data_IF_454671202009
#
_entry.id   IF_454671202009
#
_cell.length_a   1.000
_cell.length_b   1.000
_cell.length_c   1.000
_cell.angle_alpha   90.00
_cell.angle_beta   90.00
_cell.angle_gamma   90.00
#
_symmetry.space_group_name_H-M   'P 1'
#
loop_
_entity.id
_entity.type
_entity.pdbx_description
1 polymer ?
#
# COMPACT_ATOMS: atom_id res chain seq x y z
N UNK A 1 -14.48 -13.33 -7.43
CA UNK A 1 -13.38 -13.03 -6.55
C UNK A 1 -13.17 -13.64 -5.28
N UNK A 2 -11.87 -13.98 -4.48
CA UNK A 2 -11.85 -14.51 -3.74
C UNK A 2 -13.02 -13.81 -2.68
N UNK A 3 -13.04 -14.98 -1.22
CA UNK A 3 -13.85 -14.58 0.26
C UNK A 3 -12.58 -14.19 1.29
N UNK A 4 -12.80 -12.63 1.62
CA UNK A 4 -11.64 -11.74 2.10
C UNK A 4 -12.27 -11.15 3.26
N UNK A 5 -11.96 -11.13 4.50
CA UNK A 5 -12.00 -9.94 5.60
C UNK A 5 -10.85 -9.52 5.62
N UNK A 6 -11.24 -8.45 6.51
CA UNK A 6 -10.45 -7.24 6.80
C UNK A 6 -10.59 -7.35 8.52
N UNK A 7 -9.49 -7.93 9.22
CA UNK A 7 -9.17 -7.83 10.36
C UNK A 7 -7.98 -6.39 10.79
N UNK A 8 -8.76 -5.16 11.72
CA UNK A 8 -8.34 -4.85 12.38
C UNK A 8 -7.70 -4.64 14.50
N UNK A 9 -6.54 -4.37 14.29
CA UNK A 9 -5.70 -4.33 15.17
C UNK A 9 -5.30 -3.34 15.93
N UNK A 10 -5.02 -3.15 17.18
CA UNK A 10 -4.00 -1.97 17.78
C UNK A 10 -2.35 -2.71 17.58
N UNK A 11 -1.73 -1.91 17.75
CA UNK A 11 -0.26 -2.22 17.37
C UNK A 11 0.18 -1.62 17.89
N UNK A 12 1.44 -1.75 18.93
CA UNK A 12 2.12 -0.93 20.04
C UNK A 12 3.78 -1.56 19.64
N UNK A 13 4.34 -1.20 19.71
CA UNK A 13 5.91 -1.32 19.87
C UNK A 13 6.08 -0.83 20.99
N UNK A 14 7.79 -1.92 21.09
CA UNK A 14 8.51 -1.65 22.56
C UNK A 14 9.91 -2.16 22.43
N UNK A 15 10.75 -1.10 21.82
CA UNK A 15 11.92 -1.39 21.33
C UNK A 15 11.73 -2.17 19.40
N UNK A 16 12.31 -3.22 19.41
CA UNK A 16 12.49 -3.30 18.04
C UNK A 16 11.35 -4.25 18.15
N UNK A 17 10.19 -4.95 18.97
CA UNK A 17 9.30 -6.18 19.29
C UNK A 17 7.77 -5.07 18.68
N UNK A 18 7.17 -5.59 17.88
CA UNK A 18 5.84 -5.12 18.17
C UNK A 18 4.60 -6.06 18.64
N UNK A 19 3.69 -5.77 18.82
CA UNK A 19 2.48 -6.86 19.61
C UNK A 19 1.24 -6.01 18.88
N UNK A 20 0.51 -6.96 18.25
CA UNK A 20 -0.59 -6.96 18.02
C UNK A 20 -2.32 -7.36 19.10
N UNK A 21 -3.07 -6.26 19.77
CA UNK A 21 -3.60 -6.52 20.31
C UNK A 21 -5.51 -6.61 19.60
N UNK A 22 -6.43 -6.90 20.75
CA UNK A 22 -7.84 -6.22 20.21
C UNK A 22 -8.10 -6.49 19.02
N UNK A 23 -7.64 -7.81 18.13
CA UNK A 23 -8.30 -7.70 16.68
C UNK A 23 -10.26 -8.03 16.83
N UNK A 24 -10.23 -7.39 15.66
CA UNK A 24 -11.76 -7.77 15.15
C UNK A 24 -11.35 -7.82 13.74
N UNK A 25 -12.83 -8.43 13.32
CA UNK A 25 -13.35 -8.84 12.20
C UNK A 25 -14.40 -7.55 11.90
N UNK A 26 -13.62 -6.46 10.80
CA UNK A 26 -14.56 -5.02 10.68
C UNK A 26 -15.44 -5.50 9.75
N UNK A 27 -15.09 -6.82 8.72
CA UNK A 27 -16.43 -6.99 7.52
C UNK A 27 -17.27 -7.94 7.73
N UNK A 28 -16.58 -9.38 8.34
CA UNK A 28 -17.37 -10.08 8.72
C UNK A 28 -18.31 -10.74 8.07
N UNK A 29 -18.62 -10.88 6.78
CA UNK A 29 -19.61 -11.51 5.75
C UNK A 29 -18.97 -12.07 4.70
N UNK A 30 -19.50 -13.02 4.03
CA UNK A 30 -18.92 -13.54 2.58
C UNK A 30 -18.86 -12.56 1.70
N UNK A 31 -18.17 -13.09 1.22
CA UNK A 31 -17.47 -11.97 -0.29
C UNK A 31 -15.93 -11.47 -0.20
N UNK A 32 -16.03 -10.16 -1.28
CA UNK A 32 -14.67 -9.77 -1.01
C UNK A 32 -14.71 -8.36 -0.27
N UNK A 33 -14.15 -8.13 1.07
CA UNK A 33 -13.58 -6.80 0.82
C UNK A 33 -12.11 -6.96 1.25
N UNK A 34 -11.40 -6.14 0.56
CA UNK A 34 -9.81 -5.89 0.73
C UNK A 34 -9.42 -4.26 0.29
N UNK A 35 -8.00 -4.51 0.39
CA UNK A 35 -7.45 -3.16 -0.38
C UNK A 35 -7.50 -1.66 1.24
N UNK A 36 -7.48 -2.02 2.20
CA UNK A 36 -7.51 -1.06 3.08
C UNK A 36 -6.87 -0.05 3.05
N UNK A 37 -7.07 1.20 3.48
CA UNK A 37 -6.36 2.26 3.35
C UNK A 37 -6.83 2.92 4.25
N UNK A 38 -6.12 3.60 5.71
CA UNK A 38 -6.67 4.74 6.91
C UNK A 38 -6.61 5.98 6.24
N UNK A 39 -7.78 6.50 6.80
CA UNK A 39 -7.68 8.38 6.76
C UNK A 39 -6.64 8.88 7.34
N UNK A 40 -6.27 10.10 6.87
CA UNK A 40 -4.81 10.84 7.86
C UNK A 40 -5.28 10.83 9.15
N UNK A 41 -5.97 11.28 9.59
CA UNK A 41 -6.59 11.44 10.89
C UNK A 41 -7.21 9.61 11.56
N UNK A 42 -6.46 9.00 10.72
CA UNK A 42 -6.78 7.12 11.76
C UNK A 42 -7.97 6.83 12.18
N UNK A 43 -9.25 7.68 11.97
CA UNK A 43 -10.61 7.46 12.46
C UNK A 43 -11.17 6.20 11.95
N UNK A 44 -10.88 6.38 10.33
CA UNK A 44 -11.53 5.42 9.64
C UNK A 44 -11.04 4.83 8.70
N UNK A 45 -11.29 3.59 8.41
CA UNK A 45 -10.69 2.98 7.53
C UNK A 45 -11.60 2.59 6.36
N UNK A 46 -10.93 2.99 5.05
CA UNK A 46 -11.52 3.10 3.24
C UNK A 46 -11.26 1.65 3.08
N UNK A 47 -11.82 0.96 2.08
CA UNK A 47 -11.58 0.02 1.88
C UNK A 47 -12.79 -0.63 0.52
N UNK A 48 -12.05 -1.54 -0.63
CA UNK A 48 -13.24 -1.97 -1.24
C UNK A 48 -13.79 -3.23 -1.25
N UNK A 49 -15.32 -3.25 -1.44
CA UNK A 49 -16.04 -4.71 -1.08
C UNK A 49 -16.61 -4.47 -2.48
N UNK A 50 -17.14 -5.83 -2.64
CA UNK A 50 -17.82 -6.41 -3.23
C UNK A 50 -19.21 -7.04 -2.85
N UNK A 51 -20.40 -6.44 -3.52
CA UNK A 51 -22.10 -6.16 -2.90
C UNK A 51 -22.48 -6.50 -3.90
N UNK A 52 -23.38 -7.32 -4.34
CA UNK A 52 -24.81 -6.56 -5.24
C UNK A 52 -24.12 -6.82 -7.01
N UNK A 53 -22.97 -7.34 -6.96
CA UNK A 53 -22.69 -7.58 -7.93
C UNK A 53 -21.17 -6.82 -8.54
N UNK A 54 -21.16 -5.75 -7.79
CA UNK A 54 -20.27 -4.45 -8.07
C UNK A 54 -19.58 -4.31 -6.59
N UNK A 55 -18.46 -3.56 -6.92
CA UNK A 55 -17.73 -2.94 -6.33
C UNK A 55 -17.40 -1.89 -5.73
N UNK A 56 -17.75 -1.38 -4.83
CA UNK A 56 -17.53 0.19 -4.46
C UNK A 56 -16.64 0.34 -2.93
N UNK A 57 -16.37 1.28 -2.74
CA UNK A 57 -15.53 1.60 -1.45
C UNK A 57 -16.98 1.94 -0.45
N UNK A 58 -16.11 1.30 0.65
CA UNK A 58 -16.87 1.45 2.27
C UNK A 58 -16.30 2.22 3.33
N UNK A 59 -16.86 2.89 3.88
CA UNK A 59 -15.94 3.65 5.05
C UNK A 59 -16.22 2.54 6.75
N UNK A 60 -15.50 2.06 6.98
CA UNK A 60 -15.85 1.83 8.36
C UNK A 60 -15.07 2.97 9.80
N UNK A 61 -15.81 3.23 10.51
CA UNK A 61 -15.37 4.51 11.52
C UNK A 61 -15.36 3.72 13.13
N UNK A 62 -13.91 3.77 12.60
CA UNK A 62 -13.08 2.95 13.73
C UNK A 62 -13.75 3.33 15.61
N UNK A 63 -13.97 4.30 15.89
CA UNK A 63 -14.86 5.03 17.17
C UNK A 63 -16.25 3.61 17.28
N UNK A 64 -17.05 4.65 16.54
CA UNK A 64 -18.73 3.89 16.29
C UNK A 64 -18.53 2.37 15.93
N UNK A 65 -17.41 1.79 15.42
CA UNK A 65 -17.90 0.63 14.64
C UNK A 65 -18.84 0.33 14.00
N UNK A 66 -19.19 0.97 13.17
CA UNK A 66 -19.81 1.25 11.84
C UNK A 66 -19.78 1.11 10.76
N UNK A 67 -20.16 0.67 10.11
CA UNK A 67 -19.66 0.46 7.96
C UNK A 67 -20.96 1.77 7.77
N UNK A 68 -20.35 2.38 6.45
CA UNK A 68 -21.19 2.88 5.31
C UNK A 68 -20.38 3.12 3.86
N UNK A 69 -21.44 2.59 3.15
CA UNK A 69 -21.25 2.90 1.59
C UNK A 69 -20.84 3.85 1.30
N UNK A 70 -19.27 4.67 0.72
CA UNK A 70 -18.70 5.98 0.56
C UNK A 70 -19.08 6.29 -1.13
N UNK A 71 -19.09 5.12 -1.89
CA UNK A 71 -19.25 5.53 -3.14
C UNK A 71 -20.64 4.55 -4.04
N UNK A 72 -21.18 5.54 -5.03
CA UNK A 72 -22.11 4.66 -5.47
C UNK A 72 -22.53 4.97 -6.96
N UNK A 73 -21.84 4.25 -7.54
CA UNK A 73 -21.68 4.92 -9.37
C UNK A 73 -21.73 3.63 -9.90
N UNK A 74 -22.10 3.45 -11.16
CA UNK A 74 -22.60 2.47 -11.72
C UNK A 74 -21.50 1.69 -12.37
N UNK A 75 -20.15 2.26 -11.85
CA UNK A 75 -18.59 1.47 -12.21
C UNK A 75 -18.45 0.94 -11.03
N UNK A 76 -17.38 0.20 -10.74
CA UNK A 76 -16.32 -0.86 -10.27
C UNK A 76 -15.17 0.58 -9.99
N UNK A 77 -15.45 0.56 -8.12
CA UNK A 77 -14.14 1.41 -7.49
C UNK A 77 -13.74 0.19 -6.66
N UNK A 78 -11.81 0.74 -6.82
CA UNK A 78 -10.58 -0.31 -5.87
C UNK A 78 -9.98 0.52 -5.69
N UNK A 79 -8.86 0.30 -4.39
CA UNK A 79 -7.99 0.84 -3.93
C UNK A 79 -8.42 2.05 -3.60
N UNK A 80 -9.14 2.54 -2.69
CA UNK A 80 -9.11 3.60 -1.87
C UNK A 80 -7.91 4.19 -1.43
N UNK A 81 -7.53 5.44 -1.52
CA UNK A 81 -6.54 6.35 -0.68
C UNK A 81 -7.30 7.68 -0.68
N UNK A 82 -7.11 8.27 0.89
CA UNK A 82 -7.20 9.57 1.04
C UNK A 82 -6.35 10.30 0.44
N UNK A 83 -6.27 11.61 -0.34
CA UNK A 83 -5.35 12.51 -0.99
C UNK A 83 -4.66 13.24 -0.02
N UNK A 84 -3.33 13.58 -0.38
CA UNK A 84 -2.51 13.95 0.57
C UNK A 84 -3.10 15.92 1.02
N UNK A 85 -3.70 16.24 0.12
CA UNK A 85 -5.10 17.10 0.67
C UNK A 85 -5.71 17.51 1.86
N UNK A 86 -6.18 15.53 2.24
CA UNK A 86 -7.45 15.78 2.95
C UNK A 86 -8.73 15.58 2.55
N UNK A 87 -9.07 16.20 1.02
CA UNK A 87 -10.15 16.63 0.81
C UNK A 87 -10.88 15.43 -0.15
N UNK A 88 -10.18 14.47 -0.96
CA UNK A 88 -11.06 13.24 -1.60
C UNK A 88 -10.55 11.86 -1.29
N UNK A 89 -10.96 10.96 -1.41
CA UNK A 89 -10.53 10.13 -1.83
C UNK A 89 -10.25 9.66 -2.78
N UNK A 90 -9.13 9.04 -3.58
CA UNK A 90 -8.81 8.37 -4.82
C UNK A 90 -9.09 7.19 -4.95
N UNK A 91 -9.49 6.56 -6.22
CA UNK A 91 -10.22 5.65 -6.53
C UNK A 91 -9.06 4.84 -7.83
N UNK A 92 -9.06 3.52 -7.82
CA UNK A 92 -8.69 3.34 -9.34
C UNK A 92 -10.47 2.94 -9.99
N UNK A 93 -11.02 3.58 -10.92
CA UNK A 93 -12.24 2.90 -11.43
C UNK A 93 -12.00 1.77 -12.52
N UNK A 94 -12.91 1.06 -12.66
CA UNK A 94 -13.38 0.41 -14.23
C UNK A 94 -14.45 0.96 -14.74
N UNK A 95 -14.08 1.85 -16.10
CA UNK A 95 -15.40 2.48 -16.72
C UNK A 95 -16.13 1.49 -17.05
N UNK A 96 -17.15 1.74 -17.21
CA UNK A 96 -18.37 0.71 -18.73
C UNK A 96 -17.53 0.38 -19.93
N UNK A 97 -16.53 0.51 -20.57
CA UNK A 97 -15.67 0.19 -21.75
C UNK A 97 -14.58 -0.51 -21.43
N UNK A 98 -14.15 -0.91 -19.63
CA UNK A 98 -13.25 -1.90 -19.08
C UNK A 98 -12.36 -0.92 -18.96
N UNK A 99 -12.00 0.59 -19.36
CA UNK A 99 -11.31 1.07 -18.82
C UNK A 99 -10.49 1.77 -17.45
N UNK A 100 -8.90 1.41 -17.14
CA UNK A 100 -9.07 1.60 -15.43
C UNK A 100 -8.11 2.93 -15.28
N UNK A 101 -9.31 3.90 -14.86
CA UNK A 101 -8.87 5.36 -14.52
C UNK A 101 -8.89 5.41 -13.19
N UNK A 102 -7.70 6.80 -12.93
CA UNK A 102 -7.68 7.18 -11.35
C UNK A 102 -9.11 8.47 -11.10
N UNK A 103 -9.63 8.21 -10.10
CA UNK A 103 -10.85 9.14 -9.99
C UNK A 103 -10.67 9.61 -8.83
N UNK A 104 -11.22 10.74 -8.15
CA UNK A 104 -11.34 11.21 -6.86
C UNK A 104 -12.56 11.55 -6.17
N UNK A 105 -13.09 11.58 -5.23
CA UNK A 105 -14.52 12.07 -4.53
C UNK A 105 -14.51 12.68 -3.49
N UNK A 106 -14.98 13.75 -3.50
CA UNK A 106 -14.98 14.75 -2.41
C UNK A 106 -15.49 14.40 -1.07
N UNK A 107 -14.66 14.91 -0.16
CA UNK A 107 -15.13 13.97 1.51
C UNK A 107 -16.33 14.55 1.87
N UNK A 108 -16.60 15.88 1.30
CA UNK A 108 -17.46 16.63 1.49
C UNK A 108 -18.89 16.29 0.72
N UNK A 109 -19.00 15.31 -0.10
CA UNK A 109 -19.42 14.94 -1.18
C UNK A 109 -19.46 15.77 -2.08
N UNK A 110 -20.56 15.40 -3.70
CA UNK A 110 -20.14 15.89 -4.94
C UNK A 110 -19.54 15.01 -5.74
N UNK A 111 -19.74 15.51 -7.01
CA UNK A 111 -19.38 15.16 -8.37
C UNK A 111 -17.79 14.36 -8.30
N UNK A 112 -17.68 13.08 -9.05
CA UNK A 112 -16.26 12.68 -8.77
C UNK A 112 -15.14 13.55 -9.55
N UNK A 113 -14.14 13.30 -9.56
CA UNK A 113 -13.39 14.29 -10.70
C UNK A 113 -12.17 13.29 -11.55
N UNK A 114 -12.54 13.16 -12.48
CA UNK A 114 -11.08 12.50 -13.44
C UNK A 114 -10.16 13.04 -13.10
N UNK A 115 -9.09 12.09 -12.58
CA UNK A 115 -7.53 12.72 -12.01
C UNK A 115 -6.27 12.94 -13.46
N UNK A 116 -6.83 11.70 -14.23
CA UNK A 116 -5.86 12.19 -15.47
C UNK A 116 -6.97 11.77 -16.70
N UNK A 117 -6.96 12.40 -17.67
CA UNK A 117 -7.67 12.64 -19.02
C UNK A 117 -6.71 11.57 -19.41
N UNK A 118 -5.67 11.44 -19.69
CA UNK A 118 -4.34 10.89 -20.56
C UNK A 118 -3.41 9.80 -20.68
N UNK A 119 -3.95 9.29 -19.13
CA UNK A 119 -3.20 8.25 -18.84
C UNK A 119 -4.87 7.07 -18.19
N UNK A 120 -4.75 6.05 -18.28
CA UNK A 120 -5.67 4.47 -18.24
C UNK A 120 -4.76 3.61 -17.97
N UNK A 121 -5.49 2.56 -17.67
CA UNK A 121 -4.63 1.16 -17.51
C UNK A 121 -4.27 0.92 -16.30
N UNK A 122 -4.49 1.72 -15.48
CA UNK A 122 -3.82 2.15 -13.76
C UNK A 122 -4.50 0.75 -13.02
N UNK A 123 -3.41 0.24 -12.69
CA UNK A 123 -3.84 -1.24 -11.81
C UNK A 123 -3.86 -0.44 -10.71
N UNK A 124 -2.78 0.06 -9.82
CA UNK A 124 -2.08 0.45 -8.67
C UNK A 124 -1.63 2.14 -8.81
N UNK A 125 -1.68 2.76 -7.43
CA UNK A 125 -0.87 4.06 -7.55
C UNK A 125 -0.75 3.96 -6.25
N UNK A 126 0.38 5.59 -5.97
CA UNK A 126 1.08 5.99 -4.65
C UNK A 126 0.93 7.87 -5.29
N UNK A 127 0.22 7.94 -3.81
CA UNK A 127 0.41 9.51 -4.01
C UNK A 127 1.75 9.88 -3.27
N UNK A 128 2.57 10.90 -4.14
CA UNK A 128 4.39 10.99 -3.62
C UNK A 128 3.79 12.98 -2.97
N UNK A 129 3.26 13.04 -3.45
CA UNK A 129 2.66 14.09 -2.79
C UNK A 129 1.27 15.11 -3.90
N UNK A 130 0.80 16.37 -3.18
CA UNK A 130 -0.64 16.16 -3.59
C UNK A 130 -0.90 16.56 -5.41
N UNK A 131 0.61 16.51 -6.28
CA UNK A 131 0.66 16.90 -7.33
C UNK A 131 1.22 15.55 -7.46
N UNK A 132 1.55 15.23 -7.23
CA UNK A 132 2.66 13.83 -8.10
C UNK A 132 2.22 12.56 -7.41
N UNK A 133 2.39 11.85 -7.88
CA UNK A 133 1.87 10.11 -8.05
C UNK A 133 3.11 8.89 -8.78
N UNK A 134 2.93 7.97 -8.18
CA UNK A 134 3.68 7.15 -8.78
C UNK A 134 2.50 5.86 -9.53
N UNK A 135 2.26 5.50 -10.74
CA UNK A 135 1.23 4.71 -10.97
C UNK A 135 1.88 3.45 -11.85
N UNK A 136 1.46 2.30 -11.44
CA UNK A 136 1.55 1.07 -11.90
C UNK A 136 0.81 0.82 -13.22
N UNK A 137 0.96 0.81 -14.35
CA UNK A 137 0.34 0.80 -15.90
C UNK A 137 0.13 -0.68 -16.03
N UNK A 138 -0.70 -1.35 -16.06
CA UNK A 138 -1.25 -2.53 -16.82
C UNK A 138 -0.93 -2.94 -17.99
N UNK A 139 -0.51 -3.76 -18.70
CA UNK A 139 -0.14 -4.07 -19.89
C UNK A 139 0.89 -5.17 -19.90
N UNK A 140 1.31 -5.37 -21.60
CA UNK A 140 2.48 -6.52 -21.67
C UNK A 140 3.26 -5.51 -22.63
N UNK A 141 4.96 -5.18 -21.83
CA UNK A 141 5.18 -5.44 -20.40
C UNK A 141 4.62 -4.19 -19.75
N UNK A 142 4.20 -4.44 -18.23
CA UNK A 142 3.78 -3.70 -16.98
C UNK A 142 4.22 -2.80 -16.65
N UNK A 143 3.87 -1.53 -16.49
CA UNK A 143 5.03 -0.17 -16.48
C UNK A 143 5.08 0.71 -15.12
N UNK A 144 5.75 1.26 -14.37
CA UNK A 144 6.08 2.22 -13.17
C UNK A 144 6.28 3.31 -13.86
N UNK A 145 5.82 4.62 -13.67
CA UNK A 145 5.56 5.86 -14.29
C UNK A 145 5.09 6.87 -13.12
N UNK A 146 5.98 7.61 -13.31
CA UNK A 146 5.44 9.22 -12.63
C UNK A 146 4.35 10.06 -13.41
N UNK A 147 3.45 10.33 -12.72
CA UNK A 147 2.29 10.99 -13.20
C UNK A 147 2.35 12.36 -12.48
N UNK A 148 2.01 13.37 -13.13
CA UNK A 148 1.27 14.87 -12.43
C UNK A 148 -0.04 15.22 -12.45
N UNK A 149 -0.66 15.20 -11.22
CA UNK A 149 -2.05 15.28 -11.34
C UNK A 149 -2.30 16.74 -11.33
N UNK A 150 -1.26 17.99 -11.29
CA UNK A 150 -1.78 19.43 -11.36
C UNK A 150 -1.63 19.89 -13.30
N UNK A 151 -0.84 19.28 -14.20
CA UNK A 151 -0.84 19.71 -14.97
C UNK A 151 -0.74 18.43 -16.29
N UNK A 152 -1.95 18.08 -16.71
CA UNK A 152 -2.29 16.92 -17.28
C UNK A 152 -1.47 17.42 -18.96
N UNK A 153 -1.46 18.87 -19.02
CA UNK A 153 -1.13 18.82 -20.46
C UNK A 153 0.55 19.57 -20.75
N UNK A 154 1.20 19.74 -19.86
CA UNK A 154 2.75 20.27 -19.65
C UNK A 154 3.62 19.26 -19.10
N UNK A 155 3.30 18.29 -18.38
CA UNK A 155 4.26 17.31 -17.50
C UNK A 155 4.07 16.01 -18.28
N UNK A 156 4.68 15.87 -19.23
CA UNK A 156 4.67 14.47 -19.63
C UNK A 156 5.22 12.98 -18.43
N UNK A 157 3.94 12.32 -17.88
CA UNK A 157 4.52 11.47 -16.94
C UNK A 157 5.73 10.51 -17.84
N UNK A 158 6.62 10.45 -16.64
CA UNK A 158 8.02 9.67 -17.05
C UNK A 158 8.18 8.28 -17.08
N UNK A 159 8.62 7.34 -17.46
CA UNK A 159 8.42 5.91 -17.15
C UNK A 159 9.72 6.07 -16.06
N UNK A 160 9.66 5.40 -15.51
CA UNK A 160 10.33 4.90 -14.05
C UNK A 160 11.13 3.46 -14.29
N UNK A 161 10.49 2.43 -14.74
CA UNK A 161 11.16 1.06 -15.21
C UNK A 161 9.68 0.13 -15.87
N UNK A 162 10.25 -0.58 -15.93
CA UNK A 162 8.91 -1.85 -17.37
C UNK A 162 9.54 -3.09 -16.04
N UNK A 163 9.49 -3.00 -15.23
CA UNK A 163 9.33 -4.15 -14.01
C UNK A 163 9.15 -3.54 -12.53
N UNK A 164 7.94 -2.98 -12.25
CA UNK A 164 7.39 -2.25 -11.51
C UNK A 164 6.85 -3.46 -10.23
N UNK A 165 6.74 -3.23 -9.04
CA UNK A 165 6.02 -3.89 -8.34
C UNK A 165 4.96 -3.73 -7.67
N UNK A 166 3.29 -3.63 -7.93
CA UNK A 166 2.46 -3.32 -7.18
C UNK A 166 2.10 -3.06 -5.67
N UNK A 167 2.73 -2.97 -4.75
CA UNK A 167 3.04 -2.42 -3.57
C UNK A 167 3.77 -1.48 -3.57
N UNK A 168 3.44 -0.01 -3.58
CA UNK A 168 4.01 1.28 -3.85
C UNK A 168 3.74 1.87 -3.06
N UNK A 169 5.15 2.58 -2.06
CA UNK A 169 5.53 3.23 -0.99
C UNK A 169 5.95 3.96 -1.56
N UNK A 170 5.88 6.04 -0.54
CA UNK A 170 6.46 6.70 -0.98
C UNK A 170 7.21 7.75 0.36
N UNK A 171 8.01 7.59 0.42
CA UNK A 171 9.14 8.50 1.69
C UNK A 171 10.14 9.83 1.09
N UNK A 172 10.01 10.52 1.98
CA UNK A 172 11.37 11.66 1.70
C UNK A 172 12.70 11.46 2.79
N UNK A 173 13.41 10.84 1.44
CA UNK A 173 14.87 11.16 2.49
C UNK A 173 15.18 12.74 2.09
N UNK A 174 14.87 13.29 3.29
CA UNK A 174 16.07 14.51 3.50
C UNK A 174 17.17 14.65 3.69
N UNK A 175 18.29 14.18 3.06
CA UNK A 175 19.68 14.71 3.23
C UNK A 175 20.08 16.26 3.39
N UNK A 176 20.73 16.49 4.11
CA UNK A 176 21.21 17.58 3.80
C UNK A 176 22.22 18.29 2.60
N UNK A 177 22.13 16.71 1.53
CA UNK A 177 23.19 17.67 0.83
C UNK A 177 22.36 17.38 -0.52
N UNK A 178 21.06 16.52 -0.55
CA UNK A 178 20.41 15.74 -1.55
C UNK A 178 18.86 15.21 -1.31
N UNK A 179 18.04 16.00 -1.66
CA UNK A 179 16.15 15.80 -0.88
C UNK A 179 15.92 14.73 -2.30
N UNK A 180 16.43 13.57 -2.60
CA UNK A 180 16.11 12.49 -3.47
C UNK A 180 14.86 12.18 -3.49
N UNK A 181 14.13 11.82 -3.70
CA UNK A 181 12.34 10.99 -3.36
C UNK A 181 12.94 9.62 -3.25
N UNK A 182 12.32 8.96 -2.87
CA UNK A 182 13.11 7.50 -3.26
C UNK A 182 11.22 6.71 -3.45
N UNK A 183 11.25 5.50 -4.43
CA UNK A 183 10.06 5.24 -4.20
C UNK A 183 10.18 3.43 -3.80
N UNK A 184 9.43 3.39 -3.05
CA UNK A 184 10.05 1.76 -2.77
C UNK A 184 8.81 1.14 -3.04
N UNK A 185 9.56 -0.03 -3.88
CA UNK A 185 8.94 -1.36 -4.09
C UNK A 185 9.07 -2.41 -3.67
N UNK A 186 8.08 -3.35 -3.22
CA UNK A 186 8.38 -4.76 -2.45
C UNK A 186 7.88 -6.22 -3.42
N UNK A 187 8.68 -7.05 -3.66
CA UNK A 187 8.25 -8.26 -4.56
C UNK A 187 8.65 -9.53 -3.69
N UNK A 188 7.92 -10.77 -3.93
CA UNK A 188 8.17 -12.08 -3.94
C UNK A 188 8.75 -12.35 -5.23
N UNK A 189 10.07 -13.28 -5.00
CA UNK A 189 10.88 -13.65 -5.88
C UNK A 189 10.15 -14.08 -6.77
N UNK A 190 10.81 -14.86 -8.01
CA UNK A 190 10.72 -14.82 -9.02
C UNK A 190 9.01 -15.70 -9.41
N UNK A 191 8.48 -14.64 -10.25
CA UNK A 191 6.89 -15.56 -10.76
C UNK A 191 7.18 -16.23 -11.65
N UNK A 192 8.17 -16.49 -11.94
CA UNK A 192 8.65 -17.27 -13.08
C UNK A 192 7.98 -19.08 -12.89
N UNK A 193 7.34 -19.70 -13.17
CA UNK A 193 6.72 -21.11 -12.92
C UNK A 193 7.94 -22.04 -13.59
N UNK A 194 9.13 -21.41 -14.21
CA UNK A 194 10.09 -22.52 -14.35
C UNK A 194 11.46 -22.35 -14.16
N UNK A 195 11.28 -21.31 -12.54
CA UNK A 195 12.39 -20.84 -11.85
C UNK A 195 12.50 -22.53 -11.65
N UNK A 196 13.53 -23.05 -11.07
CA UNK A 196 13.90 -24.34 -10.25
C UNK A 196 14.18 -24.37 -8.75
N UNK A 197 14.58 -22.90 -8.21
CA UNK A 197 14.50 -22.67 -6.66
C UNK A 197 13.45 -22.30 -6.47
N UNK A 198 12.38 -23.14 -5.64
CA UNK A 198 11.35 -22.84 -5.03
C UNK A 198 11.46 -22.12 -3.65
N UNK A 199 12.59 -21.51 -3.31
CA UNK A 199 13.21 -21.04 -2.15
C UNK A 199 12.81 -19.46 -2.47
N UNK A 200 13.41 -19.13 -3.96
CA UNK A 200 13.29 -18.04 -4.30
C UNK A 200 11.92 -17.08 -4.81
N UNK A 201 10.71 -18.14 -4.71
CA UNK A 201 9.32 -17.60 -4.79
C UNK A 201 8.88 -17.10 -3.82
N UNK A 202 9.09 -17.57 -2.73
CA UNK A 202 8.41 -17.23 -1.16
C UNK A 202 9.55 -16.04 -0.69
N UNK A 203 10.52 -15.68 -0.86
CA UNK A 203 11.59 -14.82 -0.42
C UNK A 203 10.87 -13.15 -0.94
N UNK A 204 10.42 -12.64 -0.30
CA UNK A 204 10.16 -10.99 -0.57
C UNK A 204 11.81 -10.25 -0.71
N UNK A 205 11.97 -9.94 -1.98
CA UNK A 205 12.58 -8.73 -1.95
C UNK A 205 12.30 -7.61 -2.05
N UNK A 206 13.25 -7.05 -1.12
CA UNK A 206 12.83 -4.86 -1.15
C UNK A 206 13.83 -4.84 -1.66
N UNK A 207 13.43 -3.40 -2.76
CA UNK A 207 14.16 -3.00 -3.57
C UNK A 207 13.83 -1.19 -3.22
N UNK A 208 14.56 -0.15 -3.21
CA UNK A 208 14.63 0.79 -3.20
C UNK A 208 15.09 1.92 -4.87
N UNK A 209 13.96 2.59 -5.10
CA UNK A 209 14.37 3.21 -5.96
C UNK A 209 15.06 4.66 -6.13
N UNK A 210 16.17 5.12 -6.02
CA UNK A 210 17.27 6.28 -6.40
C UNK A 210 17.05 6.50 -8.42
N UNK A 211 15.66 7.49 -8.77
CA UNK A 211 15.72 7.80 -9.93
C UNK A 211 16.33 6.66 -11.28
N UNK A 212 16.19 5.40 -11.53
CA UNK A 212 16.33 4.91 -12.57
C UNK A 212 17.26 3.21 -12.78
N UNK A 213 16.21 2.85 -11.59
CA UNK A 213 17.36 1.19 -11.88
C UNK A 213 15.69 0.13 -11.32
N UNK A 214 16.81 -0.98 -12.21
CA UNK A 214 15.38 -2.08 -11.71
C UNK A 214 15.00 -2.56 -10.92
N UNK A 215 13.31 -2.87 -11.31
CA UNK A 215 12.54 -3.47 -10.15
C UNK A 215 11.92 -4.84 -10.17
N UNK A 216 11.92 -5.92 -9.37
CA UNK A 216 11.19 -6.82 -9.11
C UNK A 216 9.91 -7.10 -8.37
N UNK A 217 8.85 -7.55 -8.68
CA UNK A 217 7.70 -7.43 -8.36
C UNK A 217 7.30 -8.49 -7.26
N UNK A 218 5.98 -7.72 -6.36
CA UNK A 218 5.45 -8.38 -4.90
C UNK A 218 3.91 -8.38 -4.92
N UNK A 219 3.96 -9.31 -3.62
CA UNK A 219 2.52 -8.80 -2.42
C UNK A 219 2.81 -7.97 -1.43
N UNK A 220 1.70 -7.38 -0.51
CA UNK A 220 1.77 -6.21 -0.35
C UNK A 220 2.44 -6.01 0.88
N UNK A 221 3.78 -5.17 0.92
CA UNK A 221 3.91 -4.47 2.08
C UNK A 221 3.65 -3.12 2.32
N UNK A 222 3.97 -3.17 3.91
CA UNK A 222 3.66 -1.94 4.48
C UNK A 222 4.39 -1.39 5.79
N UNK A 223 4.79 0.08 5.83
CA UNK A 223 6.55 0.62 6.36
C UNK A 223 5.61 1.74 7.56
N UNK A 224 6.46 1.64 8.71
CA UNK A 224 6.51 2.36 9.48
C UNK A 224 7.78 3.23 9.71
N UNK A 225 7.68 4.31 10.11
CA UNK A 225 9.08 5.45 10.01
C UNK A 225 9.45 5.62 11.48
N UNK A 226 10.65 5.38 11.48
CA UNK A 226 11.39 5.64 12.74
C UNK A 226 12.16 6.96 12.61
N UNK A 227 11.80 8.09 13.07
CA UNK A 227 12.53 9.12 13.50
C UNK A 227 13.21 9.05 14.78
N UNK A 228 14.81 8.87 14.66
CA UNK A 228 15.87 8.99 15.70
C UNK A 228 16.16 10.30 16.39
N UNK A 229 15.55 10.67 16.96
CA UNK A 229 16.15 12.05 17.17
C UNK A 229 17.61 11.89 17.19
N UNK A 230 18.88 12.54 16.88
CA UNK A 230 20.58 12.68 16.87
C UNK A 230 20.77 13.82 17.91
N UNK A 231 21.25 12.98 18.94
CA UNK A 231 21.84 14.34 19.83
C UNK A 231 23.04 14.91 19.42
N UNK A 232 23.68 14.85 17.88
CA UNK A 232 24.77 15.48 17.67
C UNK A 232 24.37 16.22 16.13
N UNK A 233 24.42 16.89 16.29
CA UNK A 233 24.32 18.08 15.02
C UNK A 233 25.38 17.48 13.47
N UNK A 234 26.25 16.69 13.93
CA UNK A 234 27.17 16.47 12.64
C UNK A 234 26.69 15.43 12.54
N UNK A 235 25.69 14.34 13.12
CA UNK A 235 25.49 13.42 12.74
C UNK A 235 24.53 13.63 11.65
N UNK A 236 24.60 12.35 10.61
CA UNK A 236 23.91 11.60 9.50
C UNK A 236 22.53 11.22 10.39
N UNK A 237 21.31 11.85 9.67
CA UNK A 237 19.85 11.23 10.13
C UNK A 237 19.67 9.99 9.97
N UNK A 238 19.38 8.95 10.75
CA UNK A 238 19.63 7.82 10.46
C UNK A 238 17.81 7.54 10.84
N UNK A 239 17.73 7.10 9.04
CA UNK A 239 16.45 6.50 8.66
C UNK A 239 15.79 4.67 8.96
N UNK A 240 15.08 4.02 9.60
CA UNK A 240 15.10 3.27 9.97
C UNK A 240 13.44 2.90 9.64
N UNK A 241 13.37 1.74 9.30
CA UNK A 241 11.92 1.59 8.29
C UNK A 241 11.46 0.17 8.59
N UNK A 242 10.44 -0.14 9.04
CA UNK A 242 10.27 -1.43 9.44
C UNK A 242 8.73 -1.26 8.37
N UNK A 243 9.21 -2.94 7.89
CA UNK A 243 8.52 -3.33 6.34
C UNK A 243 7.80 -4.55 7.24
N UNK A 244 6.65 -4.44 6.68
CA UNK A 244 5.57 -5.58 7.18
C UNK A 244 5.05 -6.74 6.30
N UNK A 245 5.30 -8.04 6.49
CA UNK A 245 4.70 -8.73 4.72
C UNK A 245 3.57 -10.32 5.86
N UNK A 246 2.48 -10.67 5.14
CA UNK A 246 2.20 -11.96 5.85
C UNK A 246 2.88 -13.16 4.85
N UNK A 247 3.37 -14.47 5.52
CA UNK A 247 3.29 -15.75 4.88
C UNK A 247 2.31 -16.44 5.95
N UNK A 248 1.08 -17.04 5.02
CA UNK A 248 0.17 -17.54 5.44
C UNK A 248 -0.36 -17.11 6.92
N UNK A 249 -0.63 -17.36 7.71
CA UNK A 249 -1.30 -16.67 9.59
C UNK A 249 0.22 -15.52 10.08
N UNK A 250 1.24 -15.78 9.49
CA UNK A 250 2.64 -15.04 10.27
C UNK A 250 2.67 -14.06 9.45
N UNK A 251 2.82 -13.15 10.26
CA UNK A 251 3.07 -11.95 10.39
C UNK A 251 4.68 -11.86 10.91
N UNK A 252 5.50 -11.16 9.64
CA UNK A 252 7.03 -10.88 9.93
C UNK A 252 7.37 -9.13 9.81
N UNK A 253 8.20 -9.09 10.18
CA UNK A 253 8.81 -7.93 9.55
C UNK A 253 10.00 -8.23 9.20
N UNK A 254 10.49 -6.73 8.83
CA UNK A 254 12.28 -6.62 8.02
C UNK A 254 12.23 -4.84 8.32
N UNK A 255 13.48 -4.99 9.34
CA UNK A 255 13.97 -3.36 9.40
C UNK A 255 15.21 -2.90 8.26
N UNK A 256 14.48 -1.77 7.40
CA UNK A 256 15.88 -1.30 7.30
C UNK A 256 16.22 0.38 7.47
N UNK A 257 17.70 -0.08 7.74
CA UNK A 257 18.59 0.71 7.76
C UNK A 257 19.20 1.54 7.05
N UNK A 258 20.13 2.52 6.72
CA UNK A 258 21.08 3.60 6.26
C UNK A 258 21.77 2.65 5.39
N UNK A 259 22.48 1.82 6.38
CA UNK A 259 23.66 1.00 6.42
C UNK A 259 23.00 -0.23 5.43
N UNK A 260 22.02 -0.51 5.41
CA UNK A 260 21.48 -1.97 3.78
C UNK A 260 20.24 -1.68 3.32
N UNK A 261 20.12 -0.03 3.07
CA UNK A 261 19.35 0.50 1.69
C UNK A 261 19.44 -0.05 0.76
N UNK A 262 20.17 -0.56 0.42
CA UNK A 262 21.20 -0.84 -1.22
C UNK A 262 21.16 -2.43 -1.18
N UNK A 263 20.99 -3.11 -0.46
CA UNK A 263 21.04 -4.98 -0.42
C UNK A 263 19.38 -5.26 -0.15
N UNK A 264 19.21 -6.26 -1.52
CA UNK A 264 17.85 -6.84 -0.84
C UNK A 264 17.63 -8.05 0.19
N UNK A 265 16.93 -7.64 0.78
CA UNK A 265 16.20 -8.00 2.26
C UNK A 265 16.55 -10.04 1.90
N UNK A 266 17.49 -10.23 2.53
CA UNK A 266 17.19 -11.85 2.50
C UNK A 266 16.23 -12.58 3.65
N UNK A 267 15.95 -13.85 3.18
CA UNK A 267 14.64 -14.73 4.00
C UNK A 267 14.90 -14.37 5.53
N UNK A 268 16.44 -14.90 6.01
CA UNK A 268 16.81 -15.09 6.77
C UNK A 268 16.79 -14.17 7.83
N UNK A 269 16.63 -12.68 7.24
CA UNK A 269 16.52 -11.00 7.79
C UNK A 269 14.91 -11.06 8.38
N UNK A 270 14.16 -11.34 7.67
CA UNK A 270 12.51 -11.41 8.11
C UNK A 270 12.52 -11.87 9.71
N UNK A 271 11.83 -11.26 10.45
CA UNK A 271 11.65 -11.50 12.43
C UNK A 271 10.25 -11.76 12.16
N UNK A 272 9.73 -12.71 12.73
CA UNK A 272 8.39 -13.15 13.17
C UNK A 272 7.82 -11.88 14.50
N UNK A 273 7.01 -11.29 13.85
CA UNK A 273 6.34 -10.71 14.89
C UNK A 273 4.99 -11.26 15.64
N UNK A 274 4.52 -11.97 15.01
CA UNK A 274 3.12 -12.88 15.82
C UNK A 274 2.84 -13.91 14.61
N UNK A 275 2.15 -14.91 15.11
CA UNK A 275 0.75 -16.27 14.25
C UNK A 275 -0.66 -15.46 14.68
N UNK A 276 -1.09 -15.35 13.61
CA UNK A 276 -2.57 -14.93 13.93
C UNK A 276 -3.55 -15.95 13.75
N UNK A 277 -3.32 -17.31 13.72
CA UNK A 277 -3.88 -18.63 13.17
C UNK A 277 -5.36 -18.85 14.63
N UNK A 278 -5.02 -18.13 15.66
CA UNK A 278 -5.70 -18.28 16.57
C UNK A 278 -7.05 -16.97 16.52
N UNK A 279 -6.85 -16.24 15.36
CA UNK A 279 -8.45 -15.58 14.83
C UNK A 279 -8.57 -16.01 13.96
N UNK A 280 -8.30 -17.09 13.29
CA UNK A 280 -8.81 -17.77 12.22
C UNK A 280 -8.72 -17.32 10.69
N UNK A 281 -7.21 -16.57 10.67
CA UNK A 281 -6.82 -15.70 9.41
C UNK A 281 -5.70 -17.13 8.98
N UNK A 282 -5.88 -17.27 7.94
CA UNK A 282 -5.30 -18.61 7.43
C UNK A 282 -3.93 -18.00 6.58
N UNK A 283 -4.68 -17.04 5.99
CA UNK A 283 -3.19 -16.33 4.87
C UNK A 283 -3.50 -14.62 4.81
N UNK A 284 -2.63 -13.96 5.02
CA UNK A 284 -2.36 -12.17 4.85
C UNK A 284 -2.02 -11.71 3.81
N UNK A 285 -2.80 -11.41 3.03
CA UNK A 285 -3.20 -11.18 1.76
C UNK A 285 -2.63 -9.99 1.62
N UNK A 286 -3.23 -8.89 2.26
CA UNK A 286 -2.56 -7.60 2.65
C UNK A 286 -2.76 -6.67 3.64
N UNK A 287 -1.79 -5.85 4.44
CA UNK A 287 -2.03 -5.16 5.10
C UNK A 287 -1.95 -3.50 4.87
N UNK A 288 -2.78 -2.73 5.77
CA UNK A 288 -2.48 -1.88 5.92
C UNK A 288 -2.30 -1.01 7.52
N UNK A 289 -1.32 0.03 7.86
CA UNK A 289 -0.77 0.74 8.64
C UNK A 289 -1.82 2.15 9.33
N UNK A 290 -1.40 2.18 10.20
CA UNK A 290 -2.21 3.50 10.30
C UNK A 290 -1.26 4.74 10.30
N UNK A 291 -0.82 5.65 10.04
CA UNK A 291 0.49 6.96 10.18
C UNK A 291 0.52 6.95 11.46
N UNK A 292 0.10 6.96 12.26
CA UNK A 292 0.42 7.26 13.92
C UNK A 292 1.07 5.68 14.28
N UNK A 293 0.83 4.80 13.52
CA UNK A 293 1.64 3.07 13.93
C UNK A 293 1.40 2.67 14.69
N UNK A 294 -0.30 2.86 15.37
CA UNK A 294 -0.44 2.76 16.02
C UNK A 294 -1.77 1.54 16.00
N UNK A 295 -2.45 1.29 14.65
CA UNK A 295 -3.24 0.50 14.22
C UNK A 295 -2.79 -0.50 12.90
N UNK A 296 -3.04 -1.65 12.97
CA UNK A 296 -3.18 -2.58 11.48
C UNK A 296 -4.24 -2.84 11.44
N UNK A 297 -3.98 -2.89 9.22
CA UNK A 297 -5.50 -3.59 9.17
C UNK A 297 -5.04 -4.98 8.00
N UNK A 298 -5.53 -5.86 8.65
CA UNK A 298 -5.19 -7.01 7.53
C UNK A 298 -6.28 -7.41 6.88
N UNK A 299 -5.95 -7.94 5.33
CA UNK A 299 -6.70 -8.92 4.75
C UNK A 299 -6.45 -9.92 4.89
N UNK A 300 -7.56 -11.24 5.22
CA UNK A 300 -7.25 -13.00 5.41
C UNK A 300 -9.16 -13.14 4.64
N UNK A 301 -7.91 -14.23 3.97
CA UNK A 301 -9.09 -15.52 3.58
C UNK A 301 -9.41 -16.12 4.64
N UNK A 302 -10.66 -16.27 4.60
CA UNK A 302 -11.09 -16.97 5.94
C UNK A 302 -11.10 -18.66 6.02
#
# INVERSE_FOLDING_TARGET
MPDTDIWLFDLSQKGDSFKLSNGINITNRPGYDNQPSFSPDNKSVYYTSYRDGQSDIYQYNIAAKTTKQFTATPESEYSPAVTPDGKFVSVVRVEKDSTQRLWKFPLKGGPPVLVFKNIDSIGYYCWVNKNELTLFLLGNPEKLVTAFAADDSKKKSGLITMKGGRSLHTDYFVSKTDSSKWIITANFGSTDPTDPNPKTRDTPIIETIKGKEDFAMTSHITLIRKDTPLNNPDSHVVYEYDYFMGNGPLLYKYTITNANLIQPAGADQWKLVTDLSSFGIKNIGRIAISSDGKKIAIVSNP
#
